data_IF_417638706341
#
_entry.id   IF_417638706341
#
_cell.length_a   1.000
_cell.length_b   1.000
_cell.length_c   1.000
_cell.angle_alpha   90.00
_cell.angle_beta   90.00
_cell.angle_gamma   90.00
#
_symmetry.space_group_name_H-M   'P 1'
#
loop_
_entity.id
_entity.type
_entity.pdbx_description
1 polymer ?
#
# COMPACT_ATOMS: atom_id res chain seq x y z
N UNK A 1 54.87 26.51 3.60
CA UNK A 1 53.94 27.09 4.22
C UNK A 1 52.68 27.40 3.49
N UNK A 2 53.02 27.60 2.00
CA UNK A 2 51.60 27.65 0.74
C UNK A 2 51.08 26.73 0.36
N UNK A 3 51.55 25.35 0.88
CA UNK A 3 51.06 24.36 0.31
C UNK A 3 50.22 23.74 1.65
N UNK A 4 50.14 24.45 2.95
CA UNK A 4 49.36 23.76 3.84
C UNK A 4 48.00 25.28 4.16
N UNK A 5 48.08 26.19 3.62
CA UNK A 5 47.11 27.07 2.95
C UNK A 5 46.00 26.81 2.13
N UNK A 6 46.48 25.96 0.87
CA UNK A 6 46.07 25.62 0.13
C UNK A 6 45.06 24.01 0.36
N UNK A 7 45.30 23.12 1.34
CA UNK A 7 44.06 21.76 1.97
C UNK A 7 43.30 22.68 2.69
N UNK A 8 43.86 23.51 3.95
CA UNK A 8 43.06 23.98 4.34
C UNK A 8 41.36 24.85 3.92
N UNK A 9 41.92 25.47 2.80
CA UNK A 9 40.95 25.94 1.96
C UNK A 9 40.07 25.28 1.22
N UNK A 10 40.44 23.67 0.68
CA UNK A 10 39.93 22.72 -0.03
C UNK A 10 39.21 21.91 1.26
N UNK A 11 39.51 21.99 2.20
CA UNK A 11 38.80 21.09 3.19
C UNK A 11 37.30 21.73 3.85
N UNK A 12 37.90 23.74 3.68
CA UNK A 12 36.43 24.31 4.18
C UNK A 12 35.67 24.40 2.89
N UNK A 13 36.21 24.44 1.89
CA UNK A 13 35.06 24.28 0.31
C UNK A 13 34.24 22.98 0.39
N UNK A 14 34.91 21.74 0.80
CA UNK A 14 34.12 20.85 0.43
C UNK A 14 33.20 20.79 1.61
N UNK A 15 33.40 20.97 3.00
CA UNK A 15 32.53 20.99 3.92
C UNK A 15 31.87 21.84 4.16
N UNK A 16 31.12 23.14 3.28
CA UNK A 16 30.41 24.32 2.86
C UNK A 16 29.68 23.68 1.90
N UNK A 17 29.97 23.03 0.65
CA UNK A 17 29.42 22.16 -0.11
C UNK A 17 28.55 20.72 -0.06
N UNK A 18 29.07 19.81 1.09
CA UNK A 18 28.75 19.54 2.18
C UNK A 18 27.59 19.46 2.69
N UNK A 19 27.78 20.94 3.58
CA UNK A 19 26.42 21.51 4.31
C UNK A 19 25.46 22.17 3.29
N UNK A 20 25.28 22.75 2.62
CA UNK A 20 25.01 22.95 1.39
C UNK A 20 23.87 22.18 0.76
N UNK A 21 24.36 21.25 0.05
CA UNK A 21 23.85 19.99 0.09
C UNK A 21 23.06 19.21 0.83
N UNK A 22 23.24 19.68 2.16
CA UNK A 22 22.75 18.81 3.28
C UNK A 22 21.68 19.11 3.47
N UNK A 23 21.54 20.63 3.73
CA UNK A 23 20.65 21.82 3.54
C UNK A 23 19.38 21.32 2.84
N UNK A 24 20.03 21.50 1.40
CA UNK A 24 18.90 21.55 0.24
C UNK A 24 18.18 20.29 0.59
N UNK A 25 18.64 18.55 0.72
CA UNK A 25 18.15 17.72 0.76
C UNK A 25 16.99 17.57 2.13
N UNK A 26 17.25 18.76 3.10
CA UNK A 26 16.50 18.51 4.81
C UNK A 26 14.81 19.34 3.96
N UNK A 27 15.14 20.67 3.24
CA UNK A 27 14.28 21.78 2.29
C UNK A 27 13.24 21.18 1.71
N UNK A 28 13.82 20.04 0.91
CA UNK A 28 12.57 19.31 -0.44
C UNK A 28 12.09 18.04 0.47
N UNK A 29 12.98 17.47 1.64
CA UNK A 29 11.88 16.73 2.14
C UNK A 29 10.75 17.05 3.27
N UNK A 30 10.77 18.06 3.47
CA UNK A 30 10.35 19.39 4.14
C UNK A 30 8.31 19.50 2.91
N UNK A 31 8.83 19.83 2.12
CA UNK A 31 7.85 19.85 1.45
C UNK A 31 6.81 19.24 1.03
N UNK A 32 7.76 18.15 0.80
CA UNK A 32 6.91 16.70 0.33
C UNK A 32 6.25 16.08 1.53
N UNK A 33 7.14 16.39 2.64
CA UNK A 33 6.04 15.88 3.94
C UNK A 33 4.75 16.39 4.09
N UNK A 34 4.66 17.81 4.28
CA UNK A 34 3.88 18.39 4.20
C UNK A 34 2.74 19.01 3.18
N UNK A 35 3.15 18.39 1.83
CA UNK A 35 2.12 18.00 0.73
C UNK A 35 1.36 16.82 1.02
N UNK A 36 1.91 15.89 1.26
CA UNK A 36 1.12 14.45 2.07
C UNK A 36 0.08 14.50 3.06
N UNK A 37 0.62 15.45 4.26
CA UNK A 37 -0.31 15.75 4.72
C UNK A 37 -1.85 16.73 4.52
N UNK A 38 -1.32 17.45 4.06
CA UNK A 38 -2.86 18.32 3.26
C UNK A 38 -3.27 17.24 2.34
N UNK A 39 -2.90 16.43 1.12
CA UNK A 39 -3.64 14.97 0.81
C UNK A 39 -3.81 14.34 1.95
N UNK A 40 -3.32 13.96 3.08
CA UNK A 40 -4.21 13.39 4.25
C UNK A 40 -5.45 14.23 4.88
N UNK A 41 -5.27 15.29 4.85
CA UNK A 41 -6.63 16.32 5.69
C UNK A 41 -7.54 16.45 4.26
N UNK A 42 -7.31 16.44 2.69
CA UNK A 42 -8.18 16.31 1.88
C UNK A 42 -8.91 15.29 2.01
N UNK A 43 -8.27 14.12 2.30
CA UNK A 43 -9.09 12.94 2.40
C UNK A 43 -9.91 12.38 3.09
N UNK A 44 -9.12 13.02 4.43
CA UNK A 44 -10.25 13.44 5.58
C UNK A 44 -11.92 13.95 5.60
N UNK A 45 -11.51 14.89 4.96
CA UNK A 45 -12.85 15.80 4.54
C UNK A 45 -13.97 15.39 3.31
N UNK A 46 -13.34 14.24 2.73
CA UNK A 46 -13.85 13.97 1.69
C UNK A 46 -13.64 14.33 -0.19
N UNK A 47 -12.74 15.55 0.14
CA UNK A 47 -12.32 16.76 -0.92
C UNK A 47 -11.70 16.00 -2.42
N UNK A 48 -12.22 14.66 -2.29
CA UNK A 48 -11.35 14.19 -3.96
C UNK A 48 -11.16 15.19 -4.73
N UNK A 49 -12.15 15.86 -5.07
CA UNK A 49 -11.71 16.86 -6.34
C UNK A 49 -10.78 17.65 -5.94
N UNK A 50 -10.78 18.03 -5.57
CA UNK A 50 -9.77 19.16 -4.84
C UNK A 50 -7.89 18.86 -4.38
N UNK A 51 -8.58 17.76 -4.01
CA UNK A 51 -6.70 16.58 -4.11
C UNK A 51 -6.37 16.48 -5.34
N UNK A 52 -7.37 16.08 -6.00
CA UNK A 52 -6.87 15.96 -7.43
C UNK A 52 -6.29 16.94 -8.68
N UNK A 53 -7.25 17.83 -7.67
CA UNK A 53 -6.71 19.70 -8.44
C UNK A 53 -5.01 20.15 -8.17
N UNK A 54 -5.31 19.82 -6.94
CA UNK A 54 -3.76 19.86 -6.44
C UNK A 54 -2.49 19.01 -7.61
N UNK A 55 -3.04 17.29 -6.96
CA UNK A 55 -1.86 17.07 -7.57
C UNK A 55 -1.73 16.99 -8.87
N UNK A 56 -2.61 17.88 -9.65
CA UNK A 56 -2.50 18.09 -11.10
C UNK A 56 -1.75 19.81 -11.42
N UNK A 57 -1.14 20.11 -10.18
CA UNK A 57 -0.73 21.65 -10.16
C UNK A 57 0.80 20.99 -10.74
N UNK A 58 1.26 21.47 -11.94
CA UNK A 58 2.70 21.28 -12.20
C UNK A 58 4.14 21.42 -10.64
N UNK A 59 3.44 22.65 -9.96
CA UNK A 59 4.30 22.91 -8.83
C UNK A 59 4.61 21.25 -7.80
N UNK A 60 3.34 21.02 -7.64
CA UNK A 60 3.27 19.65 -6.86
C UNK A 60 3.78 18.52 -7.21
N UNK A 61 3.88 18.63 -8.61
CA UNK A 61 4.10 17.48 -9.34
C UNK A 61 5.70 17.52 -9.41
N UNK A 62 6.07 18.41 -9.68
CA UNK A 62 7.65 18.66 -9.06
C UNK A 62 8.15 18.50 -8.39
N UNK A 63 7.57 18.32 -6.74
CA UNK A 63 7.71 17.46 -5.48
C UNK A 63 8.14 15.97 -5.46
N UNK A 64 7.55 14.88 -6.20
CA UNK A 64 7.58 13.75 -6.71
C UNK A 64 8.45 13.34 -7.50
N UNK A 65 9.79 13.23 -6.79
CA UNK A 65 10.96 13.11 -8.05
C UNK A 65 10.51 11.41 -8.21
N UNK A 66 11.89 10.97 -9.20
CA UNK A 66 11.63 9.52 -9.86
C UNK A 66 11.14 8.32 -8.80
N UNK A 67 11.91 8.53 -7.71
CA UNK A 67 11.56 7.60 -6.88
C UNK A 67 10.08 7.58 -6.60
N UNK A 68 9.71 8.63 -6.36
CA UNK A 68 7.87 8.81 -5.76
C UNK A 68 6.96 8.87 -6.71
N UNK A 69 7.64 8.09 -8.06
CA UNK A 69 6.75 8.54 -9.35
C UNK A 69 5.28 7.76 -8.82
N UNK A 70 5.82 6.08 -8.35
CA UNK A 70 4.65 5.48 -7.90
C UNK A 70 2.94 6.00 -7.39
N UNK A 71 3.93 6.34 -6.01
CA UNK A 71 2.92 7.10 -5.15
C UNK A 71 2.36 8.38 -6.05
N UNK A 72 2.70 9.07 -6.30
CA UNK A 72 1.89 9.81 -7.26
C UNK A 72 1.04 9.30 -8.45
N UNK A 73 1.41 8.52 -9.57
CA UNK A 73 0.29 7.40 -10.22
C UNK A 73 -0.52 6.78 -9.92
N UNK A 74 -0.52 6.51 -8.38
CA UNK A 74 -1.41 5.57 -7.71
C UNK A 74 -2.18 6.45 -6.88
N UNK A 75 -1.96 7.63 -6.24
CA UNK A 75 -2.73 9.08 -5.88
C UNK A 75 -3.95 9.44 -7.18
N UNK A 76 -3.22 9.48 -8.23
CA UNK A 76 -3.87 10.13 -9.28
C UNK A 76 -5.07 9.36 -9.68
N UNK A 77 -4.67 8.45 -9.84
CA UNK A 77 -5.09 6.92 -10.43
C UNK A 77 -6.58 6.47 -10.02
N UNK A 78 -6.36 6.90 -8.11
CA UNK A 78 -7.53 6.41 -7.33
C UNK A 78 -8.94 8.07 -7.22
N UNK A 79 -8.19 8.78 -7.19
CA UNK A 79 -9.08 10.49 -7.67
C UNK A 79 -9.44 11.10 -8.85
N UNK A 80 -8.94 10.06 -9.63
CA UNK A 80 -9.57 10.08 -11.07
C UNK A 80 -10.56 8.91 -10.99
N UNK A 81 -10.88 7.89 -10.31
CA UNK A 81 -11.64 6.88 -10.02
C UNK A 81 -13.26 7.29 -9.20
N UNK A 82 -12.70 7.90 -7.74
CA UNK A 82 -13.21 9.02 -7.37
C UNK A 82 -14.31 10.03 -7.89
N UNK A 83 -13.72 10.94 -8.92
CA UNK A 83 -14.24 11.75 -9.75
C UNK A 83 -14.73 11.36 -10.66
N UNK A 84 -14.83 10.01 -10.62
CA UNK A 84 -16.03 9.28 -11.97
C UNK A 84 -15.06 9.71 -13.24
N UNK A 85 -13.62 9.79 -13.18
CA UNK A 85 -12.85 10.23 -14.49
C UNK A 85 -12.17 8.48 -14.52
N UNK A 86 -12.84 7.32 -15.23
CA UNK A 86 -13.14 6.22 -15.58
C UNK A 86 -11.48 5.76 -16.29
N UNK A 87 -11.50 6.55 -17.18
CA UNK A 87 -10.28 6.50 -18.51
C UNK A 87 -8.80 7.25 -17.74
N UNK A 88 -8.88 8.34 -17.78
CA UNK A 88 -7.88 8.68 -17.01
C UNK A 88 -7.71 8.12 -15.71
N UNK A 89 -8.11 7.56 -14.94
CA UNK A 89 -7.88 6.26 -13.90
C UNK A 89 -7.04 5.52 -14.10
N UNK A 90 -7.90 4.31 -15.24
CA UNK A 90 -7.11 3.31 -15.70
C UNK A 90 -5.96 3.57 -16.33
N UNK A 91 -5.52 4.67 -17.24
CA UNK A 91 -4.04 5.23 -17.42
C UNK A 91 -3.11 5.33 -16.73
N UNK A 92 -3.66 6.32 -15.44
CA UNK A 92 -2.52 6.11 -13.82
C UNK A 92 -2.47 4.88 -13.75
N UNK A 93 -3.45 4.11 -13.07
CA UNK A 93 -3.21 2.86 -12.59
C UNK A 93 -2.18 1.92 -13.56
N UNK A 94 -2.44 1.94 -14.52
CA UNK A 94 -1.44 1.08 -16.08
C UNK A 94 -0.18 1.55 -15.53
N UNK A 95 0.32 3.08 -15.84
CA UNK A 95 1.05 3.42 -15.75
C UNK A 95 1.71 2.77 -14.19
N UNK A 96 0.93 2.88 -12.89
CA UNK A 96 1.27 2.26 -11.75
C UNK A 96 2.02 0.91 -11.66
N UNK A 97 1.05 0.25 -12.37
CA UNK A 97 1.16 -1.49 -12.45
C UNK A 97 2.66 -1.77 -13.10
N UNK A 98 3.04 -1.19 -13.96
CA UNK A 98 4.09 -1.12 -15.15
C UNK A 98 5.53 -0.98 -14.50
N UNK A 99 5.13 0.20 -13.52
CA UNK A 99 6.14 0.54 -12.50
C UNK A 99 6.58 -0.21 -11.29
N UNK A 100 5.48 -1.38 -10.92
CA UNK A 100 5.72 -2.24 -9.65
C UNK A 100 5.66 -3.37 -10.47
N UNK A 101 5.72 -4.01 -11.63
CA UNK A 101 5.75 -4.91 -12.90
C UNK A 101 7.40 -4.77 -12.82
N UNK A 102 8.04 -3.80 -13.14
CA UNK A 102 9.61 -3.76 -13.73
C UNK A 102 10.26 -4.15 -12.16
N UNK A 103 9.54 -3.81 -10.86
CA UNK A 103 10.81 -3.85 -9.91
C UNK A 103 10.44 -5.30 -9.18
N UNK A 104 9.17 -6.50 -9.87
CA UNK A 104 9.37 -7.62 -9.58
C UNK A 104 10.33 -8.80 -9.70
N UNK A 105 11.21 -7.94 -10.74
CA UNK A 105 12.14 -8.84 -11.33
C UNK A 105 13.93 -7.97 -11.26
N UNK A 106 14.18 -7.50 -9.63
CA UNK A 106 15.20 -7.13 -9.39
C UNK A 106 16.84 -7.33 -10.00
N UNK A 107 17.97 -7.14 -11.28
CA UNK A 107 18.74 -7.83 -11.14
C UNK A 107 19.53 -8.14 -10.08
N UNK A 108 20.45 -9.00 -10.17
CA UNK A 108 21.49 -9.53 -8.94
C UNK A 108 22.20 -8.15 -8.52
N UNK A 109 22.64 -7.38 -9.03
CA UNK A 109 22.92 -6.14 -8.69
C UNK A 109 22.04 -5.29 -8.29
N UNK A 110 21.06 -5.35 -8.44
CA UNK A 110 19.97 -4.53 -7.51
C UNK A 110 19.69 -4.68 -6.44
N UNK A 111 19.34 -6.16 -6.33
CA UNK A 111 19.63 -6.60 -4.49
C UNK A 111 20.35 -6.41 -3.75
N UNK A 112 21.41 -6.30 -4.31
CA UNK A 112 22.91 -6.15 -3.69
C UNK A 112 22.85 -4.65 -3.07
N UNK A 113 22.70 -3.58 -4.17
CA UNK A 113 22.48 -2.29 -4.13
C UNK A 113 21.15 -1.99 -2.66
N UNK A 114 20.01 -2.63 -3.05
CA UNK A 114 19.25 -2.47 -2.24
C UNK A 114 18.81 -2.63 -1.12
N UNK A 115 20.08 -3.90 -0.69
CA UNK A 115 20.61 -3.86 1.53
C UNK A 115 21.47 -2.78 1.70
N UNK A 116 22.06 -2.40 0.69
CA UNK A 116 22.67 -1.32 1.41
C UNK A 116 22.65 0.35 1.52
N UNK A 117 21.04 0.52 0.55
CA UNK A 117 20.61 1.73 0.54
C UNK A 117 19.66 1.90 1.55
N UNK A 118 19.36 2.97 1.77
CA UNK A 118 18.26 3.40 3.00
C UNK A 118 16.76 3.49 1.91
N UNK A 119 15.70 3.05 2.84
CA UNK A 119 14.47 2.57 2.28
C UNK A 119 13.79 3.63 1.52
N UNK A 120 13.94 5.30 2.27
CA UNK A 120 13.49 6.38 1.56
C UNK A 120 14.24 6.80 0.87
N UNK A 121 15.53 6.53 0.15
CA UNK A 121 16.70 7.00 -0.97
C UNK A 121 16.68 5.76 -2.20
N UNK A 122 15.54 5.15 -2.16
CA UNK A 122 15.15 3.72 -2.53
C UNK A 122 13.90 4.37 -3.44
N UNK A 123 13.49 3.53 -4.85
CA UNK A 123 12.87 3.64 -5.74
C UNK A 123 11.28 3.15 -4.99
N UNK A 124 9.90 3.96 -4.67
CA UNK A 124 8.80 3.33 -4.37
C UNK A 124 8.47 2.26 -4.90
N UNK A 125 8.19 0.88 -4.28
CA UNK A 125 8.03 0.00 -4.84
C UNK A 125 6.36 -0.74 -4.68
N UNK A 126 6.01 0.10 -3.58
CA UNK A 126 4.94 -0.46 -3.01
C UNK A 126 4.21 -1.52 -2.30
N UNK A 127 3.01 -2.07 -2.09
CA UNK A 127 2.67 -2.60 -0.83
C UNK A 127 1.99 -3.22 -1.36
N UNK A 128 2.28 -4.97 -1.04
CA UNK A 128 1.80 -6.08 -1.88
C UNK A 128 -0.21 -6.07 -1.80
N UNK A 129 -0.19 -5.35 -1.13
CA UNK A 129 -2.13 -5.22 -1.11
C UNK A 129 -2.15 -4.08 -2.01
N UNK A 130 -1.36 -2.87 -1.83
CA UNK A 130 -1.12 -2.03 -3.20
C UNK A 130 -1.52 -2.74 -4.25
N UNK A 131 -0.54 -3.12 -4.45
CA UNK A 131 -0.32 -4.10 -6.28
C UNK A 131 -1.45 -4.68 -6.74
N UNK A 132 -2.23 -5.68 -5.60
CA UNK A 132 -3.67 -6.02 -5.69
C UNK A 132 -4.92 -5.05 -6.10
N UNK A 133 -4.83 -3.84 -4.98
CA UNK A 133 -5.89 -3.09 -5.54
C UNK A 133 -5.68 -2.31 -6.88
N UNK A 134 -4.03 -1.96 -7.03
CA UNK A 134 -4.68 -1.70 -8.45
C UNK A 134 -5.42 -1.89 -9.99
N UNK A 135 -5.48 -2.96 -9.71
CA UNK A 135 -6.24 -4.52 -10.70
C UNK A 135 -7.66 -4.15 -10.00
N UNK A 136 -8.07 -4.02 -9.10
CA UNK A 136 -9.23 -3.84 -8.07
C UNK A 136 -9.94 -2.57 -8.90
N UNK A 137 -9.11 -1.28 -8.39
CA UNK A 137 -10.08 -0.44 -9.29
C UNK A 137 -9.71 -0.23 -11.17
N UNK A 138 -8.89 -0.43 -11.20
CA UNK A 138 -8.92 -0.90 -12.70
C UNK A 138 -10.46 -1.31 -13.45
N UNK A 139 -10.47 -2.91 -12.32
CA UNK A 139 -11.37 -3.83 -13.20
C UNK A 139 -13.14 -2.70 -12.56
N UNK A 140 -12.86 -2.56 -11.97
CA UNK A 140 -14.19 -1.57 -11.23
C UNK A 140 -14.38 -0.18 -12.32
N UNK A 141 -13.43 0.47 -12.91
CA UNK A 141 -13.29 1.32 -13.74
C UNK A 141 -13.67 0.66 -15.16
N UNK A 142 -13.30 -0.60 -15.66
CA UNK A 142 -14.00 -0.96 -16.91
C UNK A 142 -15.30 -1.14 -16.29
N UNK A 143 -15.41 -1.88 -15.40
CA UNK A 143 -17.17 -2.55 -15.29
C UNK A 143 -18.04 -1.32 -15.27
N UNK A 144 -17.82 -0.31 -14.41
CA UNK A 144 -18.51 1.30 -14.82
C UNK A 144 -18.63 1.28 -15.91
N UNK A 145 -17.55 1.48 -17.10
CA UNK A 145 -17.67 2.11 -18.70
C UNK A 145 -18.23 0.57 -19.45
N UNK A 146 -19.39 -0.35 -18.49
CA UNK A 146 -20.00 -1.74 -19.36
C UNK A 146 -18.83 -2.18 -19.98
N UNK A 147 -17.26 -2.85 -19.72
CA UNK A 147 -16.14 -2.84 -20.39
C UNK A 147 -16.32 -4.67 -19.82
N UNK A 148 -16.85 -4.88 -19.57
CA UNK A 148 -17.36 -6.78 -19.00
C UNK A 148 -16.11 -7.48 -19.11
N UNK A 149 -16.36 -7.34 -21.06
CA UNK A 149 -15.56 -8.61 -21.65
C UNK A 149 -13.97 -7.82 -22.09
N UNK A 150 -13.25 -8.59 -22.02
CA UNK A 150 -11.84 -7.73 -22.82
C UNK A 150 -11.40 -6.72 -21.34
N UNK A 151 -11.99 -5.99 -20.77
CA UNK A 151 -11.36 -4.90 -20.21
C UNK A 151 -11.59 -5.67 -18.44
N UNK A 152 -12.54 -6.05 -17.69
CA UNK A 152 -13.02 -6.30 -16.58
C UNK A 152 -11.80 -7.86 -16.15
N UNK A 153 -12.41 -8.47 -17.20
CA UNK A 153 -11.66 -10.19 -17.26
C UNK A 153 -10.46 -9.71 -17.55
N UNK A 154 -9.53 -9.11 -17.82
CA UNK A 154 -7.62 -8.64 -17.87
C UNK A 154 -7.54 -8.76 -16.49
N UNK A 155 -8.06 -7.71 -15.95
CA UNK A 155 -8.06 -7.24 -14.49
C UNK A 155 -8.26 -8.27 -13.71
N UNK A 156 -9.11 -8.80 -13.73
CA UNK A 156 -9.60 -10.39 -12.98
C UNK A 156 -8.69 -11.38 -13.12
N UNK A 157 -8.08 -11.62 -14.18
CA UNK A 157 -6.92 -12.23 -14.31
C UNK A 157 -5.74 -12.21 -14.03
N UNK A 158 -5.52 -10.65 -14.29
CA UNK A 158 -4.17 -10.01 -13.45
C UNK A 158 -4.67 -10.17 -11.70
N UNK A 159 -5.36 -9.84 -11.24
CA UNK A 159 -5.94 -10.76 -9.45
C UNK A 159 -5.40 -11.89 -9.45
N UNK A 160 -5.89 -12.32 -10.25
CA UNK A 160 -5.79 -13.83 -9.64
C UNK A 160 -3.99 -13.98 -10.23
N UNK A 161 -3.59 -14.01 -10.96
CA UNK A 161 -2.37 -14.06 -11.50
C UNK A 161 -1.17 -13.56 -10.18
N UNK A 162 -1.26 -12.15 -9.74
CA UNK A 162 -0.90 -11.33 -8.68
C UNK A 162 -1.14 -11.86 -7.18
N UNK A 163 -2.06 -12.56 -6.92
CA UNK A 163 -2.46 -13.37 -5.94
C UNK A 163 -1.49 -14.37 -5.57
N UNK A 164 -1.36 -15.09 -6.57
CA UNK A 164 -0.95 -16.42 -6.97
C UNK A 164 1.07 -15.94 -6.67
N UNK A 165 1.27 -15.23 -7.37
CA UNK A 165 2.70 -14.44 -7.61
C UNK A 165 3.32 -13.76 -5.95
N UNK A 166 2.32 -13.40 -5.50
CA UNK A 166 3.03 -12.72 -4.16
C UNK A 166 2.96 -13.75 -3.11
N UNK A 167 2.10 -14.75 -2.66
CA UNK A 167 1.70 -15.79 -1.98
C UNK A 167 3.46 -16.37 -2.10
N UNK A 168 3.85 -16.76 -3.24
CA UNK A 168 5.08 -17.95 -3.34
C UNK A 168 6.60 -16.69 -3.22
N UNK A 169 6.33 -15.20 -3.93
CA UNK A 169 7.52 -14.28 -3.51
C UNK A 169 7.13 -13.93 -1.86
N UNK A 170 6.46 -14.07 -1.17
CA UNK A 170 6.78 -13.81 0.60
C UNK A 170 7.07 -14.88 1.21
N UNK A 171 7.01 -16.11 0.68
CA UNK A 171 8.10 -17.33 0.75
C UNK A 171 9.39 -17.22 0.93
N UNK A 172 9.64 -16.88 -0.67
CA UNK A 172 10.85 -16.88 -1.43
C UNK A 172 11.97 -15.66 -0.40
N UNK A 173 10.87 -14.25 -0.48
CA UNK A 173 11.50 -13.16 0.60
C UNK A 173 12.04 -13.55 1.87
N UNK A 174 11.24 -14.36 2.61
CA UNK A 174 11.78 -14.92 4.21
C UNK A 174 12.96 -15.74 3.71
N UNK A 175 13.04 -16.72 2.99
CA UNK A 175 14.49 -17.37 3.15
C UNK A 175 15.52 -16.47 2.80
N UNK A 176 15.42 -15.50 1.92
CA UNK A 176 16.28 -15.16 1.46
C UNK A 176 17.47 -13.69 2.98
N UNK A 177 15.98 -13.55 3.46
CA UNK A 177 16.63 -12.82 4.40
C UNK A 177 17.17 -13.10 5.56
N UNK A 178 16.50 -14.74 6.02
CA UNK A 178 17.10 -15.55 6.97
C UNK A 178 18.29 -16.20 6.21
N UNK A 179 18.55 -16.50 5.31
CA UNK A 179 20.24 -16.83 4.94
C UNK A 179 20.55 -15.44 4.97
N UNK A 180 20.70 -14.33 4.48
CA UNK A 180 21.68 -13.00 4.69
C UNK A 180 21.86 -12.59 6.23
N UNK A 181 21.08 -12.79 7.19
CA UNK A 181 21.05 -12.52 8.18
C UNK A 181 21.98 -13.83 9.02
N UNK A 182 21.78 -15.12 8.75
CA UNK A 182 22.84 -15.71 9.21
C UNK A 182 24.39 -15.80 8.66
N UNK A 183 24.65 -15.04 7.64
CA UNK A 183 26.22 -15.33 6.88
C UNK A 183 26.63 -14.35 7.77
N UNK A 184 25.69 -13.15 8.50
CA UNK A 184 26.60 -11.47 9.41
C UNK A 184 26.11 -12.07 10.50
N UNK A 185 25.67 -13.01 11.07
CA UNK A 185 25.45 -13.25 12.69
C UNK A 185 24.32 -12.78 12.98
N UNK A 186 23.35 -12.29 12.39
CA UNK A 186 22.33 -11.56 12.82
C UNK A 186 20.91 -12.56 13.03
N UNK A 187 20.30 -12.88 14.55
CA UNK A 187 19.32 -13.91 14.62
C UNK A 187 18.15 -12.53 14.09
N UNK A 188 17.21 -13.59 13.20
CA UNK A 188 15.72 -12.98 12.61
C UNK A 188 14.86 -13.72 12.91
N UNK A 189 15.28 -14.59 14.43
CA UNK A 189 14.14 -15.98 14.99
C UNK A 189 13.89 -15.41 16.20
N UNK A 190 12.68 -16.04 17.07
CA UNK A 190 12.79 -15.66 18.34
C UNK A 190 13.35 -14.36 18.75
N UNK A 191 13.84 -14.25 20.22
CA UNK A 191 14.89 -13.54 20.76
C UNK A 191 14.97 -12.37 19.71
N UNK A 192 15.93 -12.60 18.85
CA UNK A 192 16.57 -12.20 17.82
C UNK A 192 15.93 -11.50 16.47
N UNK A 193 14.38 -11.64 16.93
CA UNK A 193 13.58 -10.76 16.16
C UNK A 193 12.68 -9.66 16.60
N UNK A 194 14.09 -9.01 17.43
CA UNK A 194 13.51 -7.76 18.83
C UNK A 194 11.94 -7.46 19.08
N UNK A 195 11.37 -6.82 19.23
CA UNK A 195 9.77 -6.51 18.92
C UNK A 195 8.98 -6.96 18.44
N UNK A 196 9.07 -7.55 17.49
CA UNK A 196 8.44 -8.69 16.65
C UNK A 196 8.38 -10.02 16.65
N UNK A 197 9.50 -10.50 17.71
CA UNK A 197 9.52 -12.37 17.73
C UNK A 197 8.26 -12.90 17.71
N UNK A 198 7.09 -12.48 18.05
CA UNK A 198 5.76 -12.88 18.37
C UNK A 198 5.22 -12.56 16.96
N UNK A 199 5.63 -12.23 15.93
CA UNK A 199 5.11 -12.15 14.67
C UNK A 199 5.68 -13.01 14.00
N UNK A 200 4.75 -13.96 13.82
CA UNK A 200 4.50 -15.57 13.12
C UNK A 200 5.58 -15.24 11.59
N UNK A 201 6.84 -15.64 12.48
CA UNK A 201 7.81 -16.07 11.20
C UNK A 201 7.57 -17.25 10.28
N UNK A 202 6.63 -16.64 9.34
CA UNK A 202 6.51 -17.36 7.81
C UNK A 202 4.82 -17.42 7.99
N UNK A 203 3.86 -16.02 8.19
CA UNK A 203 2.82 -16.40 7.35
C UNK A 203 2.46 -16.35 6.07
N UNK A 204 1.48 -16.39 5.52
CA UNK A 204 0.82 -16.66 4.31
C UNK A 204 0.34 -14.98 3.52
N UNK A 205 0.83 -14.71 2.80
CA UNK A 205 0.13 -13.18 2.48
C UNK A 205 -1.42 -13.74 2.57
N UNK A 206 -2.21 -13.08 2.37
CA UNK A 206 -3.34 -12.96 2.81
C UNK A 206 -4.32 -11.85 1.52
N UNK A 207 -4.93 -12.69 1.01
CA UNK A 207 -5.79 -12.44 -0.24
C UNK A 207 -6.45 -10.98 0.26
N UNK A 208 -6.85 -10.24 -1.04
CA UNK A 208 -7.96 -9.54 -1.20
C UNK A 208 -9.37 -10.05 -1.18
N UNK A 209 -10.36 -10.26 -0.02
CA UNK A 209 -11.49 -10.89 -0.64
C UNK A 209 -12.19 -9.93 -1.55
N UNK A 210 -12.07 -9.11 -1.65
CA UNK A 210 -13.07 -8.11 -2.67
C UNK A 210 -12.04 -8.43 -3.66
N UNK A 211 -11.61 -8.03 -4.19
CA UNK A 211 -10.46 -8.71 -5.65
C UNK A 211 -11.26 -10.13 -5.90
N UNK A 212 -10.55 -11.00 -5.07
CA UNK A 212 -11.04 -12.32 -5.13
C UNK A 212 -12.80 -12.40 -5.52
N UNK A 213 -13.44 -11.33 -4.89
CA UNK A 213 -14.98 -11.30 -5.40
C UNK A 213 -15.08 -11.06 -6.48
N UNK A 214 -14.66 -9.75 -6.78
CA UNK A 214 -14.89 -9.09 -8.20
C UNK A 214 -14.18 -10.10 -9.35
N UNK A 215 -13.46 -10.64 -9.21
CA UNK A 215 -12.45 -11.38 -10.24
C UNK A 215 -13.67 -12.96 -10.60
N UNK A 216 -14.49 -13.28 -9.14
CA UNK A 216 -15.57 -14.44 -9.27
C UNK A 216 -16.44 -14.08 -10.13
N UNK A 217 -16.80 -12.69 -9.86
CA UNK A 217 -18.43 -12.45 -10.46
C UNK A 217 -18.11 -12.04 -11.82
N UNK A 218 -16.96 -11.64 -12.30
CA UNK A 218 -16.62 -11.26 -13.81
C UNK A 218 -16.30 -12.50 -14.90
N UNK A 219 -15.76 -13.92 -13.88
CA UNK A 219 -15.64 -14.87 -14.46
C UNK A 219 -16.89 -15.71 -14.74
N UNK A 220 -17.58 -15.50 -14.07
CA UNK A 220 -19.15 -16.20 -13.90
C UNK A 220 -19.99 -14.95 -15.11
N UNK A 221 -19.56 -14.03 -15.62
CA UNK A 221 -20.63 -13.50 -16.24
C UNK A 221 -19.81 -13.91 -17.78
N UNK A 222 -18.73 -13.85 -17.95
CA UNK A 222 -17.94 -14.43 -19.41
C UNK A 222 -17.70 -15.80 -19.40
N UNK A 223 -18.86 -16.48 -18.65
CA UNK A 223 -18.93 -18.06 -19.14
C UNK A 223 -17.26 -19.00 -18.77
N UNK A 224 -16.73 -18.07 -17.96
CA UNK A 224 -15.28 -19.00 -17.83
C UNK A 224 -15.29 -19.92 -16.45
N UNK A 225 -15.80 -20.86 -16.76
CA UNK A 225 -16.62 -22.00 -15.42
C UNK A 225 -15.16 -22.19 -14.66
N UNK A 226 -14.31 -22.68 -15.33
CA UNK A 226 -13.14 -23.04 -14.68
C UNK A 226 -12.35 -21.87 -13.64
N UNK A 227 -11.92 -20.63 -14.16
CA UNK A 227 -11.75 -20.03 -13.55
C UNK A 227 -12.27 -19.11 -12.05
N UNK A 228 -13.97 -18.97 -12.65
CA UNK A 228 -15.05 -19.35 -11.49
C UNK A 228 -14.78 -19.66 -10.49
N UNK A 229 -14.59 -20.89 -10.78
CA UNK A 229 -14.93 -22.29 -9.88
C UNK A 229 -13.64 -22.37 -8.61
N UNK A 230 -12.52 -21.93 -9.29
CA UNK A 230 -10.99 -21.58 -8.62
C UNK A 230 -10.88 -20.26 -7.57
N UNK A 231 -11.90 -18.90 -8.67
CA UNK A 231 -12.05 -17.72 -7.63
C UNK A 231 -13.32 -18.09 -6.72
N UNK A 232 -13.82 -18.78 -6.51
CA UNK A 232 -15.02 -18.96 -5.36
C UNK A 232 -14.06 -19.75 -4.22
N UNK A 233 -13.29 -20.55 -5.02
CA UNK A 233 -12.46 -21.46 -3.57
C UNK A 233 -11.56 -20.51 -2.75
N UNK A 234 -10.67 -19.79 -3.29
CA UNK A 234 -10.06 -18.71 -3.11
C UNK A 234 -10.88 -17.26 -2.52
N UNK A 235 -11.86 -17.15 -2.61
CA UNK A 235 -12.69 -16.16 -1.84
C UNK A 235 -12.99 -16.81 -0.43
N UNK A 236 -13.66 -17.92 -0.32
CA UNK A 236 -13.95 -18.92 1.09
C UNK A 236 -12.55 -19.02 1.59
N UNK A 237 -11.37 -19.00 1.01
CA UNK A 237 -10.26 -19.17 2.00
C UNK A 237 -9.93 -17.63 2.20
N UNK A 238 -10.45 -16.90 1.64
CA UNK A 238 -9.69 -15.35 2.06
C UNK A 238 -10.79 -14.88 3.01
N UNK A 239 -11.91 -15.64 2.95
CA UNK A 239 -12.93 -14.94 4.16
C UNK A 239 -12.55 -15.27 5.08
N UNK A 240 -12.56 -17.29 5.27
CA UNK A 240 -11.98 -17.59 6.67
C UNK A 240 -10.90 -16.83 7.09
N UNK A 241 -9.83 -16.15 6.68
CA UNK A 241 -8.53 -16.07 7.10
C UNK A 241 -8.52 -14.55 7.80
N UNK A 242 -9.87 -13.74 6.77
CA UNK A 242 -9.95 -12.25 7.01
C UNK A 242 -10.90 -12.60 8.87
N UNK A 243 -11.75 -13.28 8.77
CA UNK A 243 -12.32 -13.83 9.98
C UNK A 243 -11.27 -13.95 11.55
N UNK A 244 -10.02 -14.58 10.71
CA UNK A 244 -9.45 -15.22 11.90
C UNK A 244 -8.38 -13.73 12.22
N UNK A 245 -8.48 -12.77 11.49
CA UNK A 245 -7.88 -11.90 11.83
C UNK A 245 -8.45 -10.74 12.37
N UNK A 246 -9.46 -10.31 12.07
CA UNK A 246 -10.36 -9.41 12.66
C UNK A 246 -11.77 -10.13 13.73
N UNK A 247 -11.47 -11.18 13.90
CA UNK A 247 -12.30 -11.98 14.88
C UNK A 247 -14.13 -12.05 14.27
N UNK A 248 -14.57 -13.07 15.73
CA UNK A 248 -16.03 -13.34 15.67
C UNK A 248 -16.78 -12.05 14.50
N UNK A 249 -16.22 -11.58 13.93
CA UNK A 249 -17.16 -10.05 13.20
C UNK A 249 -18.40 -10.97 12.23
N UNK A 250 -19.51 -11.36 13.36
CA UNK A 250 -20.46 -10.88 12.16
C UNK A 250 -20.47 -11.98 11.12
N UNK A 251 -20.60 -13.31 11.71
CA UNK A 251 -20.74 -14.20 10.58
C UNK A 251 -21.35 -14.32 9.72
N UNK A 252 -22.98 -13.74 9.76
CA UNK A 252 -24.20 -13.03 8.97
C UNK A 252 -23.40 -12.51 8.23
N UNK A 253 -21.84 -11.23 7.92
CA UNK A 253 -21.98 -10.58 7.05
C UNK A 253 -21.37 -11.46 6.00
N UNK A 254 -20.55 -12.51 5.94
CA UNK A 254 -20.20 -13.37 5.01
C UNK A 254 -20.93 -14.51 4.57
N UNK A 255 -22.16 -14.80 5.23
CA UNK A 255 -23.29 -15.48 4.69
C UNK A 255 -23.58 -15.63 3.77
N UNK A 256 -23.88 -16.61 2.77
CA UNK A 256 -24.12 -16.50 1.10
C UNK A 256 -23.12 -15.66 0.39
N UNK A 257 -22.21 -15.37 0.42
CA UNK A 257 -21.17 -14.94 -0.05
C UNK A 257 -20.21 -15.89 -0.60
N UNK A 258 -19.66 -17.24 0.04
CA UNK A 258 -19.68 -18.59 -1.02
C UNK A 258 -20.15 -18.67 -2.01
N UNK A 259 -21.61 -18.64 -2.00
CA UNK A 259 -22.61 -19.15 -3.00
C UNK A 259 -22.90 -17.96 -3.84
N UNK A 260 -21.87 -17.76 -4.78
CA UNK A 260 -22.32 -16.90 -5.97
C UNK A 260 -23.56 -17.34 -7.07
N UNK A 261 -24.88 -17.30 -6.55
CA UNK A 261 -25.35 -17.69 -7.86
C UNK A 261 -25.54 -16.28 -8.79
N UNK A 262 -24.22 -15.85 -9.35
CA UNK A 262 -24.22 -14.94 -10.12
C UNK A 262 -24.93 -14.80 -11.62
N UNK A 263 -25.49 -16.43 -12.11
CA UNK A 263 -26.10 -16.55 -13.47
C UNK A 263 -26.62 -15.92 -13.72
N UNK A 264 -27.91 -15.56 -12.46
CA UNK A 264 -29.69 -14.46 -12.56
C UNK A 264 -28.89 -13.41 -11.98
N UNK A 265 -27.87 -12.95 -11.48
CA UNK A 265 -28.04 -11.71 -11.25
C UNK A 265 -27.20 -10.72 -12.06
N UNK A 266 -27.69 -9.68 -12.45
CA UNK A 266 -27.21 -8.51 -13.39
C UNK A 266 -27.01 -7.28 -13.16
N UNK A 267 -26.93 -6.93 -11.77
CA UNK A 267 -26.77 -5.72 -10.92
C UNK A 267 -25.36 -6.44 -9.78
N UNK A 268 -24.60 -5.42 -10.16
CA UNK A 268 -23.52 -5.63 -8.97
C UNK A 268 -23.43 -4.31 -8.58
N UNK A 269 -23.19 -4.36 -6.66
CA UNK A 269 -23.38 -3.29 -5.99
C UNK A 269 -21.63 -3.24 -5.07
N UNK A 270 -21.20 -2.49 -5.01
CA UNK A 270 -19.83 -2.12 -4.28
C UNK A 270 -19.68 -0.64 -3.66
N UNK A 271 -19.77 -0.74 -2.53
CA UNK A 271 -19.39 0.32 -1.18
C UNK A 271 -18.27 0.39 -0.95
N UNK A 272 -17.40 1.53 -0.69
CA UNK A 272 -16.00 1.74 -0.25
C UNK A 272 -16.75 2.66 0.91
N UNK A 273 -15.94 2.35 1.92
CA UNK A 273 -15.94 3.35 2.75
C UNK A 273 -14.42 3.10 3.94
N UNK A 274 -14.58 4.53 4.46
CA UNK A 274 -13.24 4.74 5.73
C UNK A 274 -12.28 4.74 4.78
N UNK A 275 -11.22 4.82 5.58
CA UNK A 275 -9.88 5.39 4.75
C UNK A 275 -8.98 4.22 5.35
N UNK A 276 -8.40 4.05 4.03
CA UNK A 276 -6.97 3.07 3.81
C UNK A 276 -6.42 2.97 5.04
N UNK A 277 -5.33 2.11 5.56
CA UNK A 277 -4.43 2.36 6.11
C UNK A 277 -3.10 2.79 5.77
N UNK A 278 -2.33 3.45 6.76
CA UNK A 278 -1.51 4.88 6.46
C UNK A 278 -0.13 4.13 7.20
N UNK A 279 1.21 4.46 6.97
CA UNK A 279 2.27 4.73 7.75
C UNK A 279 2.48 5.66 8.24
N UNK A 280 3.41 4.98 9.40
CA UNK A 280 3.81 5.81 10.47
C UNK A 280 5.20 5.52 10.60
N UNK A 281 6.40 6.45 11.32
CA UNK A 281 7.62 5.95 11.52
C UNK A 281 7.69 5.64 12.82
N UNK A 282 7.99 4.27 13.21
CA UNK A 282 7.88 4.40 14.65
C UNK A 282 9.53 4.46 15.27
N UNK A 283 10.20 4.76 15.60
CA UNK A 283 11.43 4.93 16.17
C UNK A 283 12.07 3.60 17.44
N UNK A 284 12.82 3.02 16.70
CA UNK A 284 13.57 1.80 17.70
C UNK A 284 14.71 2.15 18.29
N UNK A 285 15.07 1.64 19.67
CA UNK A 285 16.33 1.56 19.62
C UNK A 285 16.47 1.94 21.64
N UNK A 286 17.68 1.79 21.94
CA UNK A 286 18.59 1.65 21.62
C UNK A 286 18.92 0.60 21.59
N UNK A 287 19.70 -0.17 19.99
CA UNK A 287 20.01 -1.51 19.83
C UNK A 287 21.48 -1.84 20.43
N UNK A 288 22.22 -2.60 20.87
CA UNK A 288 23.24 -2.68 21.06
C UNK A 288 23.60 -2.91 18.81
N UNK A 289 24.99 -2.71 18.57
CA UNK A 289 25.41 -3.15 17.30
C UNK A 289 27.14 -2.76 17.90
N UNK A 290 27.78 -3.95 18.18
CA UNK A 290 28.83 -4.08 18.50
C UNK A 290 28.63 -3.66 20.35
N UNK A 291 29.48 -2.71 20.32
CA UNK A 291 29.74 -1.80 21.52
C UNK A 291 28.88 -0.43 21.56
N UNK A 292 28.05 0.18 20.16
CA UNK A 292 27.52 0.92 19.92
C UNK A 292 25.92 1.01 20.47
N UNK A 293 25.38 1.68 20.58
CA UNK A 293 23.70 2.36 20.81
C UNK A 293 23.21 2.48 19.60
N UNK A 294 22.45 2.08 18.90
CA UNK A 294 21.76 2.07 17.57
C UNK A 294 20.37 2.76 18.00
N UNK A 295 20.19 3.77 16.78
CA UNK A 295 18.64 4.17 16.68
C UNK A 295 18.10 3.87 15.43
N UNK A 296 16.80 3.48 15.28
CA UNK A 296 16.42 3.58 14.04
C UNK A 296 15.12 3.70 14.01
N UNK A 297 14.07 4.42 12.40
CA UNK A 297 12.84 4.02 12.29
C UNK A 297 12.56 3.14 11.64
N UNK A 298 11.42 2.25 11.94
CA UNK A 298 10.35 1.56 11.54
C UNK A 298 9.50 1.76 10.74
N UNK A 299 8.96 1.48 9.38
CA UNK A 299 7.48 1.89 8.80
C UNK A 299 6.74 0.92 9.93
N UNK A 300 5.47 1.45 10.44
CA UNK A 300 4.41 0.57 11.03
C UNK A 300 3.26 1.33 10.37
N UNK A 301 2.21 0.39 10.36
CA UNK A 301 1.32 0.17 9.21
C UNK A 301 0.14 0.50 10.31
N UNK A 302 -0.87 1.50 10.30
CA UNK A 302 -1.58 2.12 11.13
C UNK A 302 -2.94 2.22 10.63
N UNK A 303 -4.07 1.31 10.93
CA UNK A 303 -5.60 1.59 9.99
C UNK A 303 -6.33 2.74 10.96
N UNK A 304 -7.33 2.64 10.82
CA UNK A 304 -8.31 3.32 11.13
C UNK A 304 -9.60 3.53 10.80
N UNK A 305 -10.37 2.75 11.93
CA UNK A 305 -11.54 2.30 11.76
C UNK A 305 -12.59 3.29 11.33
N UNK A 306 -13.54 2.48 10.16
CA UNK A 306 -14.45 3.11 9.62
C UNK A 306 -15.63 3.13 10.63
N UNK A 307 -16.41 4.30 10.84
CA UNK A 307 -17.18 4.46 11.25
C UNK A 307 -18.81 4.47 10.53
N UNK A 308 -18.62 3.32 9.23
CA UNK A 308 -19.65 2.54 8.67
C UNK A 308 -19.70 1.15 9.52
N UNK A 309 -21.17 0.95 9.70
CA UNK A 309 -21.56 -0.10 10.49
C UNK A 309 -22.15 -0.98 9.43
N UNK A 310 -23.08 -0.57 8.08
CA UNK A 310 -23.39 -0.79 6.84
C UNK A 310 -23.67 -0.32 6.09
N UNK A 311 -24.03 -1.00 5.41
CA UNK A 311 -24.02 -0.10 4.11
C UNK A 311 -25.66 -1.08 2.94
N UNK A 312 -26.55 -0.02 3.50
CA UNK A 312 -27.80 -0.48 2.75
C UNK A 312 -28.20 -0.05 0.81
N UNK A 313 -28.56 -0.81 0.21
CA UNK A 313 -28.99 -0.12 -1.23
C UNK A 313 -30.55 -0.25 -1.52
N UNK A 314 -30.83 0.59 -2.30
CA UNK A 314 -32.35 0.81 -2.66
C UNK A 314 -32.40 1.00 -4.32
N UNK A 315 -32.86 -0.07 -5.17
CA UNK A 315 -32.78 0.38 -6.74
C UNK A 315 -34.20 0.49 -7.12
N UNK A 316 -34.49 1.84 -7.56
CA UNK A 316 -35.67 2.38 -7.70
C UNK A 316 -35.33 2.03 -9.39
N UNK A 317 -36.56 1.87 -10.46
CA UNK A 317 -36.43 2.15 -11.67
C UNK A 317 -37.25 3.19 -12.00
N UNK A 318 -36.46 3.63 -12.96
CA UNK A 318 -37.20 4.75 -13.88
C UNK A 318 -37.31 4.88 -15.33
N UNK A 319 -37.84 5.51 -16.38
CA UNK A 319 -38.55 5.45 -17.14
C UNK A 319 -39.84 5.11 -17.46
N UNK A 320 -40.61 4.62 -18.39
CA UNK A 320 -42.36 4.74 -19.04
C UNK A 320 -42.63 3.56 -18.53
N UNK A 321 -42.50 2.35 -17.71
CA UNK A 321 -42.75 1.04 -17.10
C UNK A 321 -42.27 1.09 -15.92
N UNK A 322 -41.59 2.31 -15.07
CA UNK A 322 -40.85 2.21 -13.73
C UNK A 322 -42.10 1.82 -12.67
N UNK A 323 -43.35 1.89 -12.58
CA UNK A 323 -44.26 1.73 -11.72
C UNK A 323 -44.81 0.21 -11.28
N UNK A 324 -43.86 -0.85 -12.38
CA UNK A 324 -44.42 -1.65 -12.27
C UNK A 324 -43.25 -2.56 -11.41
N UNK A 325 -41.88 -2.11 -11.78
CA UNK A 325 -40.79 -2.80 -11.46
C UNK A 325 -41.28 -2.92 -9.89
N UNK A 326 -40.65 -3.73 -8.76
CA UNK A 326 -40.46 -3.50 -7.40
C UNK A 326 -39.54 -2.76 -7.27
N UNK A 327 -39.62 -2.03 -6.24
CA UNK A 327 -38.42 -1.30 -5.70
C UNK A 327 -37.41 -2.36 -4.79
N UNK A 328 -36.44 -2.98 -5.06
CA UNK A 328 -35.42 -3.22 -4.62
C UNK A 328 -34.48 -3.23 -3.34
N UNK A 329 -34.46 -3.72 -2.06
CA UNK A 329 -34.11 -2.89 -1.05
C UNK A 329 -33.07 -3.95 -0.66
N UNK A 330 -31.17 -3.53 -0.87
CA UNK A 330 -30.40 -4.91 0.02
C UNK A 330 -29.68 -4.08 0.76
N UNK A 331 -29.13 -4.76 1.57
CA UNK A 331 -27.86 -4.75 3.04
C UNK A 331 -27.08 -5.47 1.99
N UNK A 332 -26.07 -4.45 1.50
CA UNK A 332 -24.55 -5.05 1.29
C UNK A 332 -23.56 -5.74 2.63
N UNK A 333 -23.19 -6.79 1.81
CA UNK A 333 -22.12 -7.50 3.08
C UNK A 333 -21.15 -6.81 2.54
N UNK A 334 -20.23 -6.73 4.09
CA UNK A 334 -18.86 -6.62 4.38
C UNK A 334 -17.83 -8.09 3.82
N UNK A 335 -17.42 -7.38 3.23
CA UNK A 335 -16.49 -8.21 2.21
C UNK A 335 -14.99 -8.06 2.56
N UNK A 336 -14.49 -6.84 2.64
CA UNK A 336 -13.03 -6.94 2.96
C UNK A 336 -13.22 -5.28 4.27
N UNK A 337 -12.57 -6.06 4.89
CA UNK A 337 -11.79 -4.40 5.74
C UNK A 337 -10.54 -4.82 5.69
N UNK A 338 -10.31 -3.83 4.16
CA UNK A 338 -8.46 -3.56 4.07
C UNK A 338 -7.55 -3.55 4.80
N UNK A 339 -7.86 -2.06 6.06
CA UNK A 339 -7.48 -1.49 6.63
C UNK A 339 -6.46 -2.73 7.79
N UNK A 340 -7.31 -3.82 8.26
CA UNK A 340 -7.06 -4.47 8.91
C UNK A 340 -6.01 -5.67 8.44
N UNK A 341 -6.37 -6.39 6.79
CA UNK A 341 -6.15 -7.49 6.09
C UNK A 341 -4.52 -6.44 5.94
N UNK A 342 -4.73 -5.54 5.37
CA UNK A 342 -3.11 -5.17 5.19
C UNK A 342 -2.28 -4.73 6.13
N UNK A 343 -3.11 -4.32 7.49
CA UNK A 343 -2.00 -4.44 8.60
C UNK A 343 -1.15 -5.35 8.78
N UNK A 344 -2.10 -6.39 8.85
CA UNK A 344 -2.10 -7.79 9.35
C UNK A 344 -0.77 -8.21 8.14
N UNK A 345 -0.46 -8.49 7.16
CA UNK A 345 -0.04 -8.53 5.65
C UNK A 345 1.56 -7.95 6.42
N UNK A 346 1.40 -6.65 6.75
CA UNK A 346 2.73 -5.20 7.42
C UNK A 346 3.11 -6.06 8.58
N UNK A 347 2.44 -6.86 9.93
CA UNK A 347 3.02 -7.41 10.58
C UNK A 347 3.78 -8.20 10.33
N UNK A 348 3.23 -9.56 9.85
CA UNK A 348 3.98 -10.59 8.93
C UNK A 348 5.39 -10.26 8.35
N UNK A 349 5.24 -9.01 7.79
CA UNK A 349 6.82 -9.08 7.06
C UNK A 349 7.65 -8.00 8.19
N UNK A 350 7.39 -7.44 9.37
CA UNK A 350 8.00 -6.83 10.04
C UNK A 350 9.22 -7.31 10.42
N UNK A 351 9.49 -8.58 11.33
CA UNK A 351 10.60 -9.15 11.28
C UNK A 351 11.63 -9.32 9.87
N UNK A 352 11.12 -9.36 8.83
CA UNK A 352 12.01 -9.19 7.84
C UNK A 352 12.40 -7.95 7.23
N UNK A 353 11.83 -6.84 7.74
CA UNK A 353 12.08 -5.20 7.87
C UNK A 353 13.11 -5.12 8.97
N UNK A 354 13.05 -5.39 10.39
CA UNK A 354 13.74 -5.22 11.45
C UNK A 354 14.89 -5.71 10.63
N UNK A 355 15.15 -7.44 10.52
CA UNK A 355 16.39 -7.31 10.12
C UNK A 355 17.11 -7.24 8.80
N UNK A 356 16.33 -6.66 8.12
CA UNK A 356 17.32 -5.85 6.52
C UNK A 356 17.91 -4.83 7.28
N UNK A 357 17.28 -3.96 8.37
CA UNK A 357 17.56 -2.60 8.72
C UNK A 357 18.69 -2.84 9.95
N UNK A 358 18.61 -3.93 10.83
CA UNK A 358 19.82 -4.46 11.39
C UNK A 358 20.90 -4.43 10.71
N UNK A 359 21.07 -5.02 9.48
CA UNK A 359 21.85 -5.72 8.67
C UNK A 359 22.56 -4.64 7.86
N UNK A 360 22.00 -3.16 7.27
CA UNK A 360 22.28 -2.44 7.24
C UNK A 360 22.87 -1.25 8.42
N UNK A 361 22.50 -1.23 9.37
CA UNK A 361 22.88 -0.67 10.65
C UNK A 361 24.50 -1.35 10.88
N UNK A 362 24.04 -2.40 11.23
CA UNK A 362 25.79 -3.48 11.24
C UNK A 362 26.90 -2.87 9.98
N UNK A 363 26.54 -3.19 8.77
CA UNK A 363 27.25 -2.95 7.62
C UNK A 363 27.96 -1.48 7.97
N UNK A 364 27.03 -0.46 8.02
CA UNK A 364 27.48 1.26 8.28
C UNK A 364 28.00 1.34 9.61
N UNK A 365 28.26 0.57 10.55
CA UNK A 365 28.33 0.42 11.93
C UNK A 365 30.09 0.15 11.88
N UNK A 366 30.44 -0.77 11.19
CA UNK A 366 31.18 -1.67 10.67
C UNK A 366 32.72 -0.85 9.61
N UNK A 367 32.11 -0.24 8.53
CA UNK A 367 32.57 0.75 8.21
C UNK A 367 33.70 2.10 9.08
N UNK A 368 32.31 2.30 9.83
CA UNK A 368 32.72 3.18 10.86
C UNK A 368 33.79 3.01 11.69
N UNK A 369 33.68 1.86 11.81
CA UNK A 369 34.75 1.56 12.79
C UNK A 369 36.06 0.97 12.05
N UNK A 370 36.31 0.61 10.77
CA UNK A 370 37.56 0.61 10.19
C UNK A 370 38.33 1.96 9.38
N UNK A 371 36.87 3.22 9.49
CA UNK A 371 37.64 4.11 9.01
C UNK A 371 38.10 5.01 10.26
N UNK A 372 37.64 4.84 11.52
CA UNK A 372 38.17 5.33 12.82
C UNK A 372 39.51 4.68 12.76
N UNK A 373 39.50 3.09 13.18
CA UNK A 373 40.72 2.11 12.74
C UNK A 373 41.76 2.90 12.15
N UNK A 374 41.95 3.27 10.53
CA UNK A 374 42.56 3.75 9.67
C UNK A 374 42.85 4.70 10.15
N UNK A 375 42.03 6.05 10.65
CA UNK A 375 42.66 6.99 10.79
C UNK A 375 43.78 7.06 12.46
N UNK A 376 43.20 6.06 13.09
CA UNK A 376 44.42 5.50 14.38
C UNK A 376 45.88 5.51 13.96
N UNK A 377 45.54 4.30 12.45
CA UNK A 377 46.95 4.28 11.97
C UNK A 377 47.91 4.79 11.29
N UNK A 378 46.81 5.94 10.61
CA UNK A 378 47.48 6.37 9.64
C UNK A 378 48.14 8.24 9.83
N UNK A 379 48.46 8.53 11.61
CA UNK A 379 48.65 9.31 12.17
C UNK A 379 49.87 9.63 13.19
N UNK A 380 51.35 9.85 12.71
CA UNK A 380 52.41 9.82 13.47
C UNK A 380 52.53 11.11 14.60
N UNK A 381 51.88 11.43 14.88
CA UNK A 381 51.52 12.60 16.41
C UNK A 381 50.08 11.80 16.91
N UNK A 382 51.22 12.23 18.54
CA UNK A 382 50.21 11.79 19.54
C UNK A 382 49.25 11.12 20.02
N UNK A 383 49.30 9.83 20.59
CA UNK A 383 47.95 9.17 21.15
C UNK A 383 46.49 10.14 21.39
N UNK A 384 46.68 11.08 22.15
CA UNK A 384 45.14 12.00 22.62
C UNK A 384 44.71 12.84 21.65
N UNK A 385 45.46 12.95 20.54
CA UNK A 385 44.64 13.69 19.19
C UNK A 385 43.86 12.77 17.97
N UNK A 386 44.61 11.79 18.27
CA UNK A 386 44.14 10.77 17.47
C UNK A 386 42.64 9.99 18.09
N UNK A 387 42.41 9.57 19.61
CA UNK A 387 41.66 9.00 19.95
C UNK A 387 40.20 10.35 20.22
N UNK A 388 40.41 11.77 20.18
CA UNK A 388 39.59 12.64 19.43
C UNK A 388 38.85 13.12 18.76
N UNK A 389 39.98 13.09 17.25
CA UNK A 389 39.45 12.86 15.95
C UNK A 389 38.41 11.18 15.82
N UNK A 390 39.16 10.11 15.95
CA UNK A 390 38.45 8.68 16.55
C UNK A 390 37.15 8.69 16.83
N UNK A 391 36.92 9.47 18.00
CA UNK A 391 35.84 9.66 18.97
C UNK A 391 34.57 10.63 17.96
N UNK A 392 34.94 11.49 17.30
CA UNK A 392 34.36 12.27 16.40
C UNK A 392 33.84 11.38 15.44
N UNK A 393 34.95 10.89 14.84
CA UNK A 393 34.27 9.54 13.65
C UNK A 393 33.52 8.52 14.15
N UNK A 394 33.95 8.20 15.09
CA UNK A 394 32.44 7.20 15.77
C UNK A 394 31.00 8.40 15.69
N UNK A 395 31.09 9.20 16.42
CA UNK A 395 29.92 10.05 16.90
C UNK A 395 29.10 10.57 15.62
N UNK A 396 30.02 10.85 14.44
CA UNK A 396 29.98 11.52 13.20
C UNK A 396 28.95 10.15 12.09
N UNK A 397 29.65 8.63 12.59
CA UNK A 397 28.96 7.51 11.74
C UNK A 397 27.36 7.46 12.63
N UNK A 398 27.86 7.47 14.17
CA UNK A 398 26.23 7.35 14.62
C UNK A 398 25.27 8.62 14.20
N UNK A 399 25.77 9.45 14.30
CA UNK A 399 24.65 10.69 13.39
C UNK A 399 24.19 10.35 12.25
N UNK A 400 25.26 9.79 11.21
CA UNK A 400 24.80 9.15 9.95
C UNK A 400 24.43 8.62 10.31
N UNK A 401 24.20 7.48 10.96
CA UNK A 401 23.24 6.14 10.85
C UNK A 401 21.32 6.85 11.47
N UNK A 402 21.91 6.94 12.35
CA UNK A 402 20.53 7.84 12.77
C UNK A 402 19.75 8.69 11.91
N UNK A 403 20.50 10.08 11.53
CA UNK A 403 20.37 10.29 10.56
C UNK A 403 19.79 10.00 8.60
N UNK A 404 19.92 8.75 8.30
CA UNK A 404 19.67 7.94 7.08
C UNK A 404 19.07 6.84 7.38
N UNK A 405 18.72 6.01 8.54
CA UNK A 405 17.86 4.83 8.57
C UNK A 405 16.48 5.50 8.82
N UNK A 406 16.11 6.08 8.52
CA UNK A 406 14.61 6.65 8.49
C UNK A 406 13.64 5.23 7.75
N UNK A 407 12.29 5.54 8.27
CA UNK A 407 11.35 4.53 8.02
C UNK A 407 10.75 5.05 6.56
N UNK A 408 10.50 4.21 5.49
CA UNK A 408 9.43 4.84 4.48
C UNK A 408 8.29 4.68 4.70
N UNK A 409 7.95 5.83 4.66
CA UNK A 409 6.16 5.83 5.16
C UNK A 409 5.37 6.15 4.08
N UNK A 410 6.41 6.15 3.11
CA UNK A 410 5.17 5.94 1.47
C UNK A 410 4.06 5.05 1.58
N UNK A 411 3.01 5.53 0.92
CA UNK A 411 2.33 4.66 0.77
C UNK A 411 0.94 5.25 0.00
N UNK A 412 -0.01 4.07 -0.25
CA UNK A 412 -0.99 5.02 -1.41
C UNK A 412 -2.02 5.54 -0.44
N UNK A 413 -2.37 6.40 -0.60
CA UNK A 413 -3.35 7.46 0.43
C UNK A 413 -4.93 7.53 0.73
N UNK A 414 -5.10 7.32 -0.92
CA UNK A 414 -7.00 7.21 -1.14
C UNK A 414 -7.61 5.77 -0.45
N UNK A 415 -6.82 4.83 -0.63
CA UNK A 415 -7.02 3.69 -0.43
C UNK A 415 -8.93 3.54 0.68
N UNK A 416 -9.50 2.71 0.30
CA UNK A 416 -10.86 2.65 1.20
C UNK A 416 -9.83 1.74 2.35
N UNK A 417 -10.70 2.05 3.28
CA UNK A 417 -10.98 0.31 4.92
C UNK A 417 -11.56 -0.49 4.95
N UNK A 418 -12.53 -0.17 4.16
CA UNK A 418 -13.35 -1.78 3.97
C UNK A 418 -14.13 -1.36 2.65
N UNK A 419 -15.42 -2.70 2.12
CA UNK A 419 -15.46 -2.44 1.29
C UNK A 419 -16.97 -3.53 1.14
N UNK A 420 -17.68 -3.45 0.99
CA UNK A 420 -19.19 -4.11 1.03
C UNK A 420 -20.03 -4.24 -0.37
N UNK A 421 -20.43 -5.63 -0.95
CA UNK A 421 -20.85 -6.27 -1.95
C UNK A 421 -22.19 -6.40 -1.58
N UNK A 422 -22.89 -6.18 -2.97
CA UNK A 422 -24.15 -7.16 -3.17
C UNK A 422 -24.48 -7.40 -4.69
N UNK A 423 -25.48 -8.42 -4.49
CA UNK A 423 -25.67 -8.69 -6.10
C UNK A 423 -26.92 -8.88 -6.06
N UNK A 424 -27.87 -8.47 -7.51
CA UNK A 424 -29.27 -8.32 -7.36
C UNK A 424 -29.70 -8.74 -9.18
N UNK A 425 -30.55 -9.22 -9.21
CA UNK A 425 -31.37 -9.06 -10.04
C UNK A 425 -32.70 -8.70 -10.59
N UNK A 426 -32.58 -7.83 -11.15
CA UNK A 426 -33.40 -7.11 -11.48
C UNK A 426 -34.17 -7.18 -13.65
N UNK A 427 -35.58 -6.28 -13.85
CA UNK A 427 -35.66 -6.49 -15.12
C UNK A 427 -34.64 -5.38 -15.71
N UNK A 428 -33.95 -5.24 -16.78
CA UNK A 428 -33.77 -4.73 -17.96
C UNK A 428 -34.07 -3.47 -17.97
N UNK A 429 -33.59 -2.08 -17.85
CA UNK A 429 -34.01 -0.80 -17.57
C UNK A 429 -32.77 0.43 -16.73
N UNK A 430 -33.29 1.35 -17.14
CA UNK A 430 -32.75 2.08 -15.95
C UNK A 430 -32.86 2.00 -14.77
N UNK A 431 -32.45 2.28 -13.46
CA UNK A 431 -32.58 2.63 -12.32
C UNK A 431 -31.65 3.77 -11.72
N UNK A 432 -32.47 3.98 -10.65
CA UNK A 432 -32.12 5.14 -9.88
C UNK A 432 -30.87 4.08 -8.31
N UNK A 433 -29.82 3.85 -8.29
CA UNK A 433 -29.13 3.28 -6.97
C UNK A 433 -28.95 4.20 -6.00
N UNK A 434 -29.76 4.08 -4.85
CA UNK A 434 -29.74 4.61 -3.66
C UNK A 434 -28.82 4.50 -2.95
N UNK A 435 -27.74 4.35 -2.26
CA UNK A 435 -26.49 3.56 -1.26
C UNK A 435 -26.59 4.63 -0.23
N UNK A 436 -27.19 3.91 0.96
CA UNK A 436 -26.81 4.87 2.51
C UNK A 436 -26.04 4.28 3.54
N UNK A 437 -25.10 4.35 3.54
CA UNK A 437 -23.97 4.69 4.75
C UNK A 437 -24.08 4.69 6.34
N UNK A 438 -24.81 3.09 6.84
CA UNK A 438 -25.34 3.30 8.07
C UNK A 438 -24.15 3.39 8.88
N UNK A 439 -24.21 4.62 10.26
CA UNK A 439 -23.16 4.73 11.31
C UNK A 439 -24.48 4.17 12.58
N UNK A 440 -23.37 3.95 14.09
CA UNK A 440 -24.33 3.90 14.94
C UNK A 440 -25.09 5.22 14.92
N UNK A 441 -26.46 5.51 14.79
CA UNK A 441 -27.94 5.96 15.39
C UNK A 441 -28.47 6.49 13.86
N UNK A 442 -27.82 6.32 13.33
CA UNK A 442 -28.89 5.59 11.75
C UNK A 442 -28.00 5.62 10.05
N UNK A 443 -28.71 6.56 9.26
CA UNK A 443 -27.64 7.04 8.10
C UNK A 443 -26.96 8.35 8.59
N UNK A 444 -25.51 8.26 7.66
CA UNK A 444 -24.39 8.75 7.91
C UNK A 444 -24.21 9.66 7.07
N UNK A 445 -24.55 9.22 5.70
CA UNK A 445 -24.47 9.91 4.40
C UNK A 445 -25.03 8.74 3.24
N UNK A 446 -25.45 9.72 2.17
CA UNK A 446 -26.94 8.88 1.03
C UNK A 446 -25.95 9.25 -0.41
N UNK A 447 -25.60 8.38 -0.73
CA UNK A 447 -24.95 8.39 -2.36
C UNK A 447 -26.01 8.15 -3.88
N UNK A 448 -26.33 8.98 -4.86
CA UNK A 448 -27.39 8.38 -5.61
C UNK A 448 -27.22 8.22 -6.87
N UNK A 449 -26.87 7.39 -7.57
CA UNK A 449 -26.46 7.32 -8.60
C UNK A 449 -27.30 6.74 -9.78
N UNK A 450 -27.34 7.08 -10.91
CA UNK A 450 -27.68 6.17 -12.38
C UNK A 450 -27.65 4.95 -12.62
N UNK A 451 -27.87 3.75 -12.88
CA UNK A 451 -26.87 2.62 -13.79
C UNK A 451 -28.10 2.23 -14.73
N UNK A 452 -27.17 1.50 -16.03
CA UNK A 452 -28.27 1.04 -16.80
C UNK A 452 -28.13 -0.08 -16.85
N UNK A 453 -29.08 -1.38 -16.65
CA UNK A 453 -29.28 -2.91 -16.69
C UNK A 453 -29.53 -3.10 -18.23
N UNK A 454 -28.39 -4.00 -18.66
CA UNK A 454 -28.74 -4.63 -20.55
C UNK A 454 -29.34 -5.48 -20.40
N UNK A 455 -29.06 -6.22 -21.65
CA UNK A 455 -29.70 -7.66 -21.57
C UNK A 455 -28.71 -8.58 -21.91
N UNK A 456 -28.92 -9.82 -22.13
CA UNK A 456 -27.83 -10.81 -22.16
C UNK A 456 -27.11 -11.62 -20.92
N UNK A 457 -26.42 -12.55 -20.98
CA UNK A 457 -25.70 -13.25 -20.34
C UNK A 457 -24.70 -12.28 -19.15
N UNK A 458 -23.97 -11.62 -20.34
CA UNK A 458 -22.94 -10.78 -20.02
C UNK A 458 -23.04 -9.55 -19.56
N UNK A 459 -24.10 -8.80 -19.74
CA UNK A 459 -24.66 -7.58 -19.06
C UNK A 459 -24.56 -7.50 -17.38
N UNK A 460 -24.42 -6.38 -16.64
CA UNK A 460 -23.67 -6.36 -15.40
C UNK A 460 -23.92 -4.75 -15.51
N UNK A 461 -25.16 -4.17 -14.88
CA UNK A 461 -25.56 -2.82 -14.28
C UNK A 461 -24.30 -2.46 -12.98
N UNK A 462 -23.48 -1.91 -12.98
CA UNK A 462 -22.55 -1.75 -11.72
C UNK A 462 -23.18 -0.18 -10.85
N UNK A 463 -23.28 -0.35 -9.91
CA UNK A 463 -23.15 0.46 -9.00
C UNK A 463 -21.96 0.98 -8.12
N UNK A 464 -21.59 1.79 -7.57
CA UNK A 464 -20.05 1.82 -6.91
C UNK A 464 -20.65 3.53 -6.14
N UNK A 465 -20.67 3.08 -4.98
CA UNK A 465 -20.86 4.53 -3.70
C UNK A 465 -19.07 4.47 -2.86
N UNK A 466 -19.19 5.16 -2.37
CA UNK A 466 -17.90 5.68 -1.59
C UNK A 466 -18.26 7.11 -0.31
N UNK A 467 -17.51 6.59 0.62
CA UNK A 467 -17.77 7.90 1.84
C UNK A 467 -16.24 7.06 2.59
N UNK A 468 -15.73 8.09 2.97
CA UNK A 468 -14.36 8.01 3.91
C UNK A 468 -14.83 8.09 5.12
N UNK A 469 -15.57 7.85 6.11
CA UNK A 469 -15.73 7.81 6.99
C UNK A 469 -15.83 6.35 7.79
#
# INVERSE_FOLDING_TARGET
MVLFALQAGWLRFSALLALTFGLSLVAGGCQFQHHREQLAALHAQGAFTQALAELNDPKVKSLYEERDRLVYDLDRGILNFYTGQDAPAIVDLERAEALMDRQREPSAADTAAQWLLNDTASTYVGEPYEDVYVNVFKLLAQLRQGRVEGGATVEARRIASKTTWLRDRYKVSQGEVRSAAGQRGVRVDGKGAGPYADAATGGQFIDSPLGTYLAAVVFMKTGEAQMQGVAARRLADAIARQQEIIGPVRAEAFAGLEQIEASEANVLLVALSGRGPTKVARRVGPIPVGTVPVYFELPELVSTPSEVVGVRATLTAIGENAAAVPVQVLNLNLIENLGMVATENHRRQMPLIYARTLIRAAAKSTASYVATEAIRRGQPGGRREADGEAVLAVLAGLALITATERADVRCWAFLPGQAHVGLASVPTGRYVVKMEFLVPGGVGYTQTQEITVGQGDGALGVGIGHWWK
#
